data_IF_389853185106
#
_entry.id   IF_389853185106
#
_cell.length_a   1.000
_cell.length_b   1.000
_cell.length_c   1.000
_cell.angle_alpha   90.00
_cell.angle_beta   90.00
_cell.angle_gamma   90.00
#
_symmetry.space_group_name_H-M   'P 1'
#
loop_
_entity.id
_entity.type
_entity.pdbx_description
1 polymer ?
#
# COMPACT_ATOMS: atom_id res chain seq x y z
N UNK A 1 -23.42 22.15 7.55
CA UNK A 1 -22.87 22.79 8.03
C UNK A 1 -22.85 23.74 7.04
N UNK A 2 -22.35 25.21 7.50
CA UNK A 2 -22.23 26.13 6.41
C UNK A 2 -21.48 26.48 5.28
N UNK A 3 -19.97 25.35 5.42
CA UNK A 3 -18.61 24.89 5.24
C UNK A 3 -18.52 23.48 5.89
N UNK A 4 -17.94 22.89 5.08
CA UNK A 4 -17.44 21.46 4.85
C UNK A 4 -15.82 21.20 4.30
N UNK A 5 -15.09 20.32 5.11
CA UNK A 5 -13.80 20.07 4.54
C UNK A 5 -14.29 18.53 4.26
N UNK A 6 -13.78 17.87 2.69
CA UNK A 6 -13.75 16.78 2.88
C UNK A 6 -12.42 15.93 2.83
N UNK A 7 -12.01 14.99 3.45
CA UNK A 7 -10.87 14.43 3.60
C UNK A 7 -10.37 13.82 2.97
N UNK A 8 -11.21 13.52 1.91
CA UNK A 8 -11.19 12.35 0.68
C UNK A 8 -10.43 13.33 -0.41
N UNK A 9 -10.19 12.49 -1.43
CA UNK A 9 -10.09 12.88 -3.20
C UNK A 9 -11.01 13.24 -3.81
N UNK A 10 -11.77 14.32 -4.47
CA UNK A 10 -13.07 14.13 -4.95
C UNK A 10 -13.56 13.23 -6.05
N UNK A 11 -12.33 12.24 -6.69
CA UNK A 11 -12.17 10.79 -7.38
C UNK A 11 -12.50 9.95 -6.52
N UNK A 12 -12.68 9.84 -5.20
CA UNK A 12 -13.37 8.95 -4.49
C UNK A 12 -14.93 9.61 -3.63
N UNK A 13 -14.88 10.16 -4.36
CA UNK A 13 -16.82 10.62 -3.68
C UNK A 13 -17.39 10.02 -4.67
N UNK A 14 -18.44 9.24 -4.26
CA UNK A 14 -19.99 8.80 -5.03
C UNK A 14 -20.76 10.57 -5.65
N UNK A 15 -21.09 10.07 -6.60
CA UNK A 15 -22.19 11.01 -7.11
C UNK A 15 -21.67 12.48 -6.94
N UNK A 16 -19.90 12.19 -7.20
CA UNK A 16 -19.24 14.00 -7.03
C UNK A 16 -20.04 14.66 -7.37
N UNK A 17 -20.89 15.04 -9.08
CA UNK A 17 -21.48 16.13 -9.99
C UNK A 17 -22.55 16.83 -8.83
N UNK A 18 -22.96 15.65 -7.81
CA UNK A 18 -23.94 16.46 -6.83
C UNK A 18 -23.62 17.08 -5.98
N UNK A 19 -22.73 17.07 -5.54
CA UNK A 19 -21.97 17.82 -4.10
C UNK A 19 -22.11 18.72 -4.37
N UNK A 20 -22.53 19.99 -4.25
CA UNK A 20 -22.37 21.73 -3.32
C UNK A 20 -21.05 21.68 -3.38
N UNK A 21 -19.92 22.11 -3.89
CA UNK A 21 -18.76 22.97 -3.81
C UNK A 21 -18.50 24.07 -3.03
N UNK A 22 -19.61 24.74 -3.51
CA UNK A 22 -19.58 26.20 -2.57
C UNK A 22 -19.74 25.60 -1.36
N UNK A 23 -20.44 24.47 -1.05
CA UNK A 23 -20.47 24.12 0.90
C UNK A 23 -18.91 23.48 1.16
N UNK A 24 -19.28 22.53 0.47
CA UNK A 24 -18.13 21.13 0.80
C UNK A 24 -16.78 21.84 -0.40
N UNK A 25 -15.63 21.70 0.38
CA UNK A 25 -14.31 22.04 -0.44
C UNK A 25 -13.49 20.10 -0.39
N UNK A 26 -13.11 19.66 -1.23
CA UNK A 26 -12.51 18.34 -0.93
C UNK A 26 -10.92 19.03 -1.48
N UNK A 27 -10.08 18.47 -0.25
CA UNK A 27 -8.79 19.00 0.80
C UNK A 27 -8.04 17.56 0.36
N UNK A 28 -8.32 16.31 0.09
CA UNK A 28 -7.57 15.24 -0.08
C UNK A 28 -7.52 14.85 1.51
N UNK A 29 -6.34 13.23 1.52
CA UNK A 29 -5.93 12.87 3.17
C UNK A 29 -4.92 14.34 3.63
N UNK A 30 -5.67 14.70 4.85
CA UNK A 30 -4.07 15.59 5.19
C UNK A 30 -3.16 14.67 5.90
N UNK A 31 -2.29 14.48 5.47
CA UNK A 31 -0.87 14.02 6.25
C UNK A 31 0.31 14.95 6.75
N UNK A 32 0.57 14.79 7.99
CA UNK A 32 1.48 15.20 8.16
C UNK A 32 2.50 15.22 7.62
N UNK A 33 3.06 16.45 7.12
CA UNK A 33 4.14 16.86 6.24
C UNK A 33 5.61 16.64 6.94
N UNK A 34 5.53 16.35 8.47
CA UNK A 34 6.70 16.08 8.94
C UNK A 34 7.19 14.61 9.98
N UNK A 35 5.50 14.15 9.60
CA UNK A 35 5.79 13.05 10.21
C UNK A 35 6.97 11.99 9.24
N UNK A 36 7.93 11.41 9.84
CA UNK A 36 8.68 10.41 9.49
C UNK A 36 7.86 9.57 8.95
N UNK A 37 7.83 9.24 7.79
CA UNK A 37 7.37 7.76 6.91
C UNK A 37 7.83 6.92 7.01
N UNK A 38 9.37 6.76 7.72
CA UNK A 38 10.32 6.13 7.53
C UNK A 38 10.78 6.37 6.00
N UNK A 39 11.88 4.97 6.12
CA UNK A 39 12.97 5.59 4.31
C UNK A 39 12.75 3.86 3.71
N UNK A 40 12.35 3.67 2.69
CA UNK A 40 12.81 2.16 2.08
C UNK A 40 13.61 2.53 0.95
N UNK A 41 14.21 1.91 0.37
CA UNK A 41 15.20 1.83 -0.77
C UNK A 41 15.22 0.86 -1.82
N UNK A 42 14.66 0.97 -2.70
CA UNK A 42 14.52 0.29 -4.02
C UNK A 42 15.90 -0.40 -4.20
N UNK A 43 15.56 -1.55 -4.53
CA UNK A 43 16.99 -2.52 -4.68
C UNK A 43 17.82 -2.21 -5.90
N UNK A 44 19.09 -1.84 -6.33
CA UNK A 44 19.49 -1.29 -7.58
C UNK A 44 19.25 -2.84 -8.49
N UNK A 45 19.08 -2.47 -10.07
CA UNK A 45 18.97 -3.13 -10.96
C UNK A 45 17.49 -3.91 -11.51
N UNK A 46 16.18 -3.33 -9.95
CA UNK A 46 15.09 -3.81 -10.14
C UNK A 46 14.47 -2.78 -11.40
N UNK A 47 14.05 -3.34 -11.92
CA UNK A 47 12.84 -2.98 -13.21
C UNK A 47 11.68 -2.42 -13.01
N UNK A 48 10.57 -3.77 -12.14
CA UNK A 48 9.53 -3.18 -11.48
C UNK A 48 9.47 -3.42 -10.17
N UNK A 49 8.55 -2.63 -9.18
CA UNK A 49 8.35 -3.08 -7.77
C UNK A 49 7.06 -3.12 -7.40
N UNK A 50 6.47 -3.94 -6.81
CA UNK A 50 5.09 -4.10 -6.96
C UNK A 50 5.09 -4.42 -4.74
N UNK A 51 3.90 -3.74 -4.47
CA UNK A 51 4.12 -3.31 -2.75
C UNK A 51 2.53 -4.09 -2.63
N UNK A 52 2.30 -5.16 -2.27
CA UNK A 52 1.25 -5.93 -1.67
C UNK A 52 0.86 -5.42 -0.03
N UNK A 53 0.03 -5.05 -0.01
CA UNK A 53 -0.20 -4.46 1.24
C UNK A 53 -2.30 -4.06 1.27
N UNK A 54 -2.80 -4.97 2.09
CA UNK A 54 -3.98 -4.91 3.12
C UNK A 54 -4.61 -3.97 3.85
N UNK A 55 -3.17 -3.15 4.47
CA UNK A 55 -3.41 -1.96 5.21
C UNK A 55 -3.26 -2.70 7.04
N UNK A 56 -3.76 -2.44 8.19
CA UNK A 56 -3.83 -2.61 9.38
C UNK A 56 -4.62 -3.82 9.83
N UNK A 57 -5.48 -3.79 9.51
CA UNK A 57 -6.70 -4.42 10.27
C UNK A 57 -7.24 -5.86 9.85
N UNK A 58 -7.14 -5.94 8.26
CA UNK A 58 -7.49 -7.23 7.50
C UNK A 58 -6.39 -8.17 7.24
N UNK A 59 -5.50 -8.48 7.82
CA UNK A 59 -4.16 -8.84 7.40
C UNK A 59 -4.00 -10.09 7.45
N UNK A 60 -4.55 -11.13 8.52
CA UNK A 60 -4.82 -12.59 8.44
C UNK A 60 -5.34 -13.50 7.45
N UNK A 61 -4.39 -13.20 6.31
CA UNK A 61 -4.79 -13.47 5.15
C UNK A 61 -3.69 -14.20 4.16
N UNK A 62 -2.96 -15.61 5.10
CA UNK A 62 -1.83 -16.62 4.73
C UNK A 62 -2.16 -17.01 3.41
N UNK A 63 -3.56 -17.62 2.86
CA UNK A 63 -3.70 -18.04 1.76
C UNK A 63 -3.77 -16.73 0.78
N UNK A 64 -3.92 -15.52 0.43
CA UNK A 64 -3.80 -14.60 -0.34
C UNK A 64 -2.66 -14.44 -0.30
N UNK A 65 -1.82 -14.22 0.75
CA UNK A 65 -0.07 -13.96 0.30
C UNK A 65 0.60 -15.12 -0.02
N UNK A 66 0.39 -16.47 0.25
CA UNK A 66 0.72 -17.58 -0.73
C UNK A 66 0.80 -17.79 -2.21
N UNK A 67 -0.62 -16.95 -2.81
CA UNK A 67 -1.19 -16.92 -4.18
C UNK A 67 -0.47 -15.13 -4.80
N UNK A 68 -0.46 -14.67 -3.73
CA UNK A 68 0.72 -13.81 -4.38
C UNK A 68 2.30 -14.10 -4.83
N UNK A 69 2.44 -14.63 -3.34
CA UNK A 69 4.29 -15.46 -3.79
C UNK A 69 4.58 -15.86 -4.98
N UNK A 70 3.04 -17.09 -5.29
CA UNK A 70 3.43 -17.84 -6.27
C UNK A 70 3.51 -17.56 -7.66
N UNK A 71 2.52 -16.06 -7.82
CA UNK A 71 2.06 -15.19 -9.35
C UNK A 71 3.24 -14.71 -9.31
N UNK A 72 3.89 -14.07 -8.41
CA UNK A 72 5.05 -12.60 -8.48
C UNK A 72 6.69 -13.43 -7.99
N UNK A 73 6.63 -14.16 -7.57
CA UNK A 73 7.68 -15.02 -6.84
C UNK A 73 8.89 -15.45 -8.41
N UNK A 74 9.51 -14.94 -8.20
CA UNK A 74 10.91 -15.48 -8.72
C UNK A 74 10.57 -14.52 -10.62
N UNK A 75 9.30 -13.71 -10.63
CA UNK A 75 9.49 -12.85 -11.67
C UNK A 75 10.13 -12.15 -12.19
N UNK A 76 10.96 -12.69 -13.45
CA UNK A 76 12.24 -11.76 -13.91
C UNK A 76 11.87 -10.24 -13.91
N UNK A 77 12.66 -9.34 -13.34
CA UNK A 77 13.05 -8.01 -13.33
C UNK A 77 11.89 -7.40 -11.91
N UNK A 78 11.37 -8.21 -11.06
CA UNK A 78 10.32 -8.02 -10.40
C UNK A 78 10.93 -7.73 -9.04
N UNK A 79 10.61 -6.67 -8.22
CA UNK A 79 10.92 -6.66 -6.60
C UNK A 79 9.90 -6.86 -6.11
N UNK A 80 9.40 -7.50 -4.70
CA UNK A 80 8.06 -7.65 -4.36
C UNK A 80 7.75 -7.34 -2.76
N UNK A 81 7.40 -6.31 -2.34
CA UNK A 81 7.60 -5.92 -0.97
C UNK A 81 5.65 -6.37 -0.61
N UNK A 82 6.12 -7.58 0.23
CA UNK A 82 4.88 -8.09 1.09
C UNK A 82 4.38 -7.93 2.55
N UNK A 83 3.75 -6.75 2.47
CA UNK A 83 3.23 -6.76 4.20
C UNK A 83 1.89 -7.70 4.46
N UNK A 84 2.45 -8.39 5.83
CA UNK A 84 1.27 -9.33 6.15
C UNK A 84 0.75 -8.92 7.49
N UNK A 85 0.87 -7.84 8.41
CA UNK A 85 0.34 -7.41 9.16
C UNK A 85 1.09 -8.50 10.53
N UNK A 86 0.52 -8.13 12.08
CA UNK A 86 1.09 -8.69 12.96
C UNK A 86 0.43 -9.86 13.11
N UNK A 87 -0.58 -10.77 12.22
CA UNK A 87 -0.96 -11.52 12.63
C UNK A 87 -0.89 -12.48 12.15
N UNK A 88 -0.36 -12.14 11.09
CA UNK A 88 0.03 -13.62 9.91
C UNK A 88 1.51 -14.14 10.29
N UNK A 89 1.49 -15.42 10.36
CA UNK A 89 3.04 -16.13 10.98
C UNK A 89 3.95 -16.02 9.52
N UNK A 90 4.87 -15.52 9.25
CA UNK A 90 5.71 -15.96 8.36
C UNK A 90 5.83 -17.24 7.77
N UNK A 91 5.97 -18.43 8.45
CA UNK A 91 5.96 -19.42 8.48
C UNK A 91 4.62 -20.31 8.19
N UNK A 92 3.48 -19.42 8.17
CA UNK A 92 2.33 -19.81 7.32
C UNK A 92 2.33 -19.64 5.72
N UNK A 93 3.11 -19.02 5.32
CA UNK A 93 4.12 -18.43 3.73
C UNK A 93 4.52 -19.45 3.10
N UNK A 94 5.30 -20.64 3.46
CA UNK A 94 5.72 -21.57 2.59
C UNK A 94 7.90 -20.27 2.59
N UNK A 95 8.08 -21.66 1.25
CA UNK A 95 9.44 -21.11 0.62
C UNK A 95 8.87 -19.87 0.02
N UNK A 96 9.53 -18.39 0.57
CA UNK A 96 9.87 -17.04 0.84
C UNK A 96 11.05 -16.99 -0.93
N UNK A 97 10.75 -16.63 -2.27
CA UNK A 97 11.22 -16.58 -3.34
C UNK A 97 12.41 -15.40 -2.91
N UNK A 98 13.52 -15.57 -3.93
CA UNK A 98 14.63 -14.24 -3.44
C UNK A 98 14.47 -12.80 -3.93
N UNK A 99 13.39 -12.77 -4.79
CA UNK A 99 13.18 -11.43 -5.03
C UNK A 99 11.89 -10.44 -4.47
N UNK A 100 11.21 -11.25 -3.01
CA UNK A 100 10.32 -10.81 -2.16
C UNK A 100 10.53 -10.46 -1.26
N UNK A 101 10.45 -9.63 -0.09
CA UNK A 101 10.72 -9.33 1.12
C UNK A 101 9.17 -9.14 1.98
N UNK A 102 9.51 -9.57 3.43
CA UNK A 102 8.43 -10.08 3.61
C UNK A 102 8.33 -9.04 5.06
N UNK A 103 7.48 -8.16 5.80
CA UNK A 103 7.76 -7.30 6.85
C UNK A 103 5.94 -7.31 7.39
N UNK A 104 5.86 -7.12 8.46
CA UNK A 104 4.76 -7.45 9.42
C UNK A 104 4.24 -5.99 9.38
N UNK A 105 4.91 -4.81 9.13
CA UNK A 105 5.25 -3.71 8.70
C UNK A 105 5.75 -2.90 7.61
N UNK A 106 5.60 -1.65 7.29
CA UNK A 106 6.28 -0.85 6.27
C UNK A 106 6.06 0.35 6.24
N UNK A 107 7.33 1.47 5.81
CA UNK A 107 7.08 2.52 5.46
C UNK A 107 6.00 2.82 4.34
N UNK A 108 4.66 2.46 3.82
CA UNK A 108 3.99 2.32 3.08
C UNK A 108 3.94 3.40 1.86
N UNK A 109 3.67 4.97 3.03
CA UNK A 109 4.06 5.90 1.37
C UNK A 109 5.46 5.85 0.84
N UNK A 110 6.01 5.62 1.22
CA UNK A 110 7.85 6.12 1.14
C UNK A 110 8.14 4.97 0.02
N UNK A 111 7.39 3.52 0.24
CA UNK A 111 7.52 2.80 -1.03
C UNK A 111 6.99 3.21 -2.11
N UNK A 112 5.05 3.22 -2.10
CA UNK A 112 4.80 3.67 -3.37
C UNK A 112 5.23 4.94 -3.51
N UNK A 113 6.32 5.57 -3.39
CA UNK A 113 6.59 6.88 -3.98
C UNK A 113 7.23 6.44 -5.31
N UNK A 114 8.22 4.97 -4.94
CA UNK A 114 9.09 4.43 -5.52
C UNK A 114 8.33 3.26 -6.51
N UNK A 115 6.98 2.78 -6.35
CA UNK A 115 6.38 1.58 -6.72
C UNK A 115 5.73 1.40 -8.35
N UNK A 116 5.47 0.58 -8.79
CA UNK A 116 5.28 0.47 -10.13
C UNK A 116 3.56 -0.32 -10.25
N UNK A 117 3.58 -0.99 -8.76
CA UNK A 117 1.85 -1.90 -9.21
C UNK A 117 2.17 -1.75 -7.61
#
# INVERSE_FOLDING_TARGET
PARALALIPEAMQPSADRVDTGTVTFVGPCFDAHADTGRWTRPEGTEKVLLISLGSAYTHRPEFYRQCLAAYGNLPGWHVVLQIGRHTDPGELGDIPPNVEVHSWVPQRAILEQADA
#
